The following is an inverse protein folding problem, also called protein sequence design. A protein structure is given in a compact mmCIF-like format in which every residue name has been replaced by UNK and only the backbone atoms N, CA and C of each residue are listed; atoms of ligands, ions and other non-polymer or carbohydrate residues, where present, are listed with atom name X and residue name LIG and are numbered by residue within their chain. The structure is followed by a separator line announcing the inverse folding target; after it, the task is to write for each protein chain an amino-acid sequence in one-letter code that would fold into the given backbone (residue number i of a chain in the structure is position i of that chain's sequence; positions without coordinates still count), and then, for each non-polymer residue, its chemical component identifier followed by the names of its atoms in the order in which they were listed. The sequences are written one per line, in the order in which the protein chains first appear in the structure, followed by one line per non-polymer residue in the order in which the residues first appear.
data_IF_479785464210
#
_entry.id   IF_479785464210
#
_cell.length_a   1.000
_cell.length_b   1.000
_cell.length_c   1.000
_cell.angle_alpha   90.00
_cell.angle_beta   90.00
_cell.angle_gamma   90.00
#
_symmetry.space_group_name_H-M   'P 1'
#
loop_
_entity.id
_entity.type
_entity.pdbx_description
1 polymer ?
#
# COMPACT_ATOMS: atom_id res chain seq x y z
N UNK A 1 -29.40 14.63 -12.64
CA UNK A 1 -27.99 14.35 -12.26
C UNK A 1 -27.69 12.98 -12.59
N UNK A 2 -26.81 12.91 -14.02
CA UNK A 2 -26.29 12.05 -14.62
C UNK A 2 -25.43 11.54 -14.05
N UNK A 3 -25.41 9.48 -14.05
CA UNK A 3 -24.42 9.27 -13.16
C UNK A 3 -23.06 9.16 -13.88
N UNK A 4 -22.16 9.62 -13.49
CA UNK A 4 -20.69 9.87 -14.06
C UNK A 4 -20.53 8.25 -15.10
N UNK A 5 -20.60 7.79 -15.85
CA UNK A 5 -19.82 6.67 -16.11
C UNK A 5 -18.29 6.77 -16.12
N UNK A 6 -17.44 6.27 -14.84
CA UNK A 6 -16.63 6.30 -14.43
C UNK A 6 -16.02 5.14 -14.62
N UNK A 7 -15.71 4.54 -16.02
CA UNK A 7 -15.03 3.11 -16.63
C UNK A 7 -13.44 3.93 -16.63
N UNK A 8 -12.57 2.79 -15.61
CA UNK A 8 -11.35 3.79 -16.00
C UNK A 8 -11.08 3.01 -17.45
N UNK A 9 -10.68 4.26 -18.09
CA UNK A 9 -10.55 3.98 -19.83
C UNK A 9 -10.14 2.26 -20.48
N UNK A 10 -10.14 1.35 -19.48
CA UNK A 10 -9.12 0.32 -20.12
C UNK A 10 -9.61 -0.77 -19.08
N UNK A 11 -11.00 -1.06 -18.90
CA UNK A 11 -12.16 -1.91 -18.09
C UNK A 11 -11.13 -2.68 -16.77
N UNK A 12 -10.36 -1.49 -15.96
CA UNK A 12 -9.86 -1.54 -14.92
C UNK A 12 -10.97 -0.83 -13.92
N UNK A 13 -10.85 -1.44 -12.45
CA UNK A 13 -11.96 -0.84 -11.48
C UNK A 13 -11.45 0.60 -10.93
N UNK A 14 -12.15 1.22 -10.32
CA UNK A 14 -11.72 2.43 -10.04
C UNK A 14 -11.77 1.97 -8.41
N UNK A 15 -10.55 3.32 -7.54
CA UNK A 15 -10.17 2.95 -6.55
C UNK A 15 -11.41 2.96 -5.45
N UNK A 16 -12.66 3.12 -5.59
CA UNK A 16 -13.62 2.79 -4.59
C UNK A 16 -14.37 1.66 -4.67
N UNK A 17 -14.29 1.29 -6.16
CA UNK A 17 -15.15 -0.09 -6.24
C UNK A 17 -14.17 -1.67 -5.89
N UNK A 18 -12.56 -0.82 -5.78
CA UNK A 18 -11.64 -1.77 -5.53
C UNK A 18 -11.82 -1.97 -4.43
N UNK A 19 -12.09 -0.94 -3.38
CA UNK A 19 -11.69 -0.68 -1.86
C UNK A 19 -13.28 -0.97 -0.86
N UNK A 20 -14.29 -1.29 -2.04
CA UNK A 20 -15.23 -1.30 -1.34
C UNK A 20 -15.63 -2.74 -0.57
N UNK A 21 -16.52 -2.12 0.71
CA UNK A 21 -16.69 -2.49 1.81
C UNK A 21 -18.33 -2.52 1.82
N UNK A 22 -19.17 -3.85 2.64
CA UNK A 22 -20.45 -3.90 3.01
C UNK A 22 -20.50 -3.30 4.62
N UNK A 23 -21.73 -2.88 5.15
CA UNK A 23 -22.24 -3.09 6.12
C UNK A 23 -22.06 -4.47 6.51
N UNK A 24 -22.30 -5.27 7.92
CA UNK A 24 -23.23 -6.73 8.05
C UNK A 24 -23.28 -5.57 9.49
N UNK A 25 -24.48 -6.56 10.13
CA UNK A 25 -24.97 -6.51 11.40
C UNK A 25 -24.13 -6.24 12.52
N UNK A 26 -24.57 -5.42 13.60
CA UNK A 26 -23.27 -5.34 14.68
C UNK A 26 -23.18 -6.59 15.71
N UNK A 27 -22.36 -6.90 15.98
CA UNK A 27 -22.14 -7.79 17.25
C UNK A 27 -22.02 -6.81 18.34
N UNK A 28 -23.31 -7.65 19.22
CA UNK A 28 -22.91 -7.15 21.06
C UNK A 28 -22.29 -8.34 21.43
N UNK A 29 -20.79 -7.79 21.96
CA UNK A 29 -20.04 -8.54 22.86
C UNK A 29 -20.07 -7.67 24.31
N UNK A 30 -20.17 -8.52 25.12
CA UNK A 30 -20.09 -8.29 26.33
C UNK A 30 -20.54 -6.75 27.47
N UNK A 31 -21.37 -6.31 26.20
CA UNK A 31 -21.89 -4.91 26.19
C UNK A 31 -20.77 -3.77 25.86
N UNK A 32 -20.34 -4.23 24.72
CA UNK A 32 -19.66 -3.66 23.66
C UNK A 32 -20.19 -3.46 22.15
N UNK A 33 -20.77 -2.58 21.90
CA UNK A 33 -21.08 -2.94 20.12
C UNK A 33 -19.84 -2.79 19.15
N UNK A 34 -19.89 -3.81 18.33
CA UNK A 34 -18.68 -4.35 17.54
C UNK A 34 -19.09 -3.91 15.99
N UNK A 35 -18.88 -3.16 15.32
CA UNK A 35 -19.53 -3.03 13.76
C UNK A 35 -18.84 -3.98 12.87
N UNK A 36 -19.43 -4.33 12.26
CA UNK A 36 -18.66 -5.41 11.38
C UNK A 36 -18.73 -4.99 9.68
N UNK A 37 -17.82 -5.24 9.11
CA UNK A 37 -17.92 -4.98 7.38
C UNK A 37 -17.65 -6.61 6.68
N UNK A 38 -17.42 -6.39 5.61
CA UNK A 38 -16.96 -7.35 4.68
C UNK A 38 -16.49 -6.72 3.53
N UNK A 39 -15.46 -6.83 2.92
CA UNK A 39 -14.56 -6.74 1.84
C UNK A 39 -15.41 -7.24 0.14
N UNK A 40 -16.10 -6.27 -0.48
CA UNK A 40 -16.97 -7.33 -1.42
C UNK A 40 -15.91 -7.78 -2.51
N UNK A 41 -14.96 -7.70 -2.76
CA UNK A 41 -13.67 -7.53 -3.71
C UNK A 41 -12.50 -8.53 -2.95
N UNK A 42 -12.05 -9.58 -4.03
CA UNK A 42 -10.57 -9.72 -3.48
C UNK A 42 -9.80 -9.05 -3.16
N UNK A 43 -8.48 -9.02 -2.41
CA UNK A 43 -7.54 -8.29 -1.90
C UNK A 43 -6.90 -8.33 -3.40
N UNK A 44 -6.22 -7.02 -3.86
CA UNK A 44 -5.00 -7.58 -4.92
C UNK A 44 -4.07 -7.84 -4.30
N UNK A 45 -2.99 -8.50 -5.29
CA UNK A 45 -1.71 -9.60 -4.77
C UNK A 45 -0.87 -8.52 -6.22
N UNK A 46 0.05 -8.14 -6.34
CA UNK A 46 1.35 -7.36 -7.32
C UNK A 46 1.14 -8.75 -8.11
N UNK A 47 1.35 -10.11 -7.56
CA UNK A 47 1.97 -11.11 -8.10
C UNK A 47 1.21 -11.59 -9.23
N UNK A 48 -0.68 -11.00 -9.24
CA UNK A 48 -1.40 -11.21 -10.07
C UNK A 48 -1.18 -11.04 -11.47
N UNK A 49 -0.53 -9.65 -11.45
CA UNK A 49 0.13 -8.74 -12.48
C UNK A 49 0.68 -10.00 -13.19
N UNK A 50 1.52 -10.40 -12.91
CA UNK A 50 2.56 -10.88 -13.04
C UNK A 50 2.60 -12.09 -14.07
N UNK A 51 2.66 -12.08 -15.82
CA UNK A 51 2.13 -13.45 -16.01
C UNK A 51 3.08 -14.91 -15.73
N UNK A 52 4.36 -14.80 -15.56
CA UNK A 52 4.97 -16.04 -14.66
C UNK A 52 4.85 -16.60 -13.80
N UNK A 53 4.16 -15.64 -12.99
CA UNK A 53 4.14 -15.85 -11.47
C UNK A 53 3.06 -16.20 -10.91
N UNK A 54 2.28 -16.51 -11.71
CA UNK A 54 0.84 -17.01 -11.47
C UNK A 54 0.71 -18.47 -10.45
N UNK A 55 0.60 -18.65 -8.90
CA UNK A 55 0.83 -19.62 -8.35
C UNK A 55 2.16 -19.94 -7.43
N UNK A 56 3.16 -18.57 -7.76
CA UNK A 56 4.46 -19.07 -7.13
C UNK A 56 5.24 -17.90 -5.76
N UNK A 57 4.14 -17.69 -5.62
CA UNK A 57 5.11 -16.51 -4.18
C UNK A 57 2.88 -16.14 -3.29
N UNK A 58 2.95 -17.01 -2.10
CA UNK A 58 2.36 -16.48 -1.17
C UNK A 58 3.14 -15.69 -0.05
N UNK A 59 2.68 -14.57 0.79
CA UNK A 59 3.22 -14.23 1.76
C UNK A 59 2.89 -14.39 2.53
N UNK A 60 3.33 -15.58 3.21
CA UNK A 60 3.18 -16.55 4.78
C UNK A 60 3.67 -15.56 5.91
N UNK A 61 2.68 -15.42 6.58
CA UNK A 61 2.77 -16.72 7.65
C UNK A 61 1.45 -17.55 8.11
N UNK A 62 0.26 -16.00 7.26
CA UNK A 62 -1.10 -16.67 7.50
C UNK A 62 -1.74 -15.57 6.34
N UNK A 63 -0.83 -15.18 5.09
CA UNK A 63 -1.27 -14.68 4.20
C UNK A 63 -2.57 -14.14 3.69
N UNK A 64 -3.36 -13.03 3.94
CA UNK A 64 -4.85 -13.14 3.18
C UNK A 64 -5.17 -13.52 2.02
N UNK A 65 -6.21 -14.31 1.78
CA UNK A 65 -6.28 -15.71 0.31
C UNK A 65 -7.37 -14.65 -0.50
N UNK A 66 -7.50 -14.75 -1.62
CA UNK A 66 -8.00 -13.92 -2.43
C UNK A 66 -9.46 -14.66 -3.10
N UNK A 67 -9.55 -15.87 -2.55
CA UNK A 67 -11.15 -16.53 -3.29
C UNK A 67 -12.28 -16.34 -2.28
N UNK A 68 -11.83 -15.70 -0.79
CA UNK A 68 -13.31 -15.18 0.13
C UNK A 68 -12.98 -13.73 0.60
N UNK A 69 -14.04 -13.43 1.33
CA UNK A 69 -13.87 -12.25 1.89
C UNK A 69 -12.89 -11.20 3.19
N UNK A 70 -12.59 -10.64 3.52
CA UNK A 70 -11.88 -10.33 4.69
C UNK A 70 -13.37 -9.50 4.89
N UNK A 71 -13.41 -10.18 6.42
CA UNK A 71 -14.54 -9.95 7.84
C UNK A 71 -13.82 -8.56 8.55
N UNK A 72 -13.92 -7.55 9.16
CA UNK A 72 -13.47 -6.47 9.29
C UNK A 72 -14.12 -6.54 10.88
N UNK A 73 -13.69 -6.40 11.97
CA UNK A 73 -14.62 -6.01 13.40
C UNK A 73 -13.86 -4.98 13.92
N UNK A 74 -15.05 -3.60 14.14
CA UNK A 74 -14.31 -2.83 14.52
C UNK A 74 -14.80 -2.60 16.23
N UNK A 75 -13.64 -2.34 17.33
CA UNK A 75 -14.09 -2.19 18.43
C UNK A 75 -13.72 -0.46 19.03
N UNK A 76 -14.52 0.12 19.67
CA UNK A 76 -14.21 1.06 19.86
C UNK A 76 -13.30 1.12 21.32
N UNK A 77 -11.94 1.76 21.57
CA UNK A 77 -11.16 1.28 22.42
C UNK A 77 -11.55 2.25 23.44
N UNK A 78 -11.46 3.30 22.98
CA UNK A 78 -11.52 4.98 23.55
C UNK A 78 -12.18 5.66 22.82
N UNK A 79 -13.30 6.99 23.57
CA UNK A 79 -13.62 8.20 22.36
C UNK A 79 -14.13 8.57 23.44
N UNK A 80 -13.82 10.20 22.68
CA UNK A 80 -13.70 11.58 23.94
C UNK A 80 -13.63 12.37 23.02
N UNK A 81 -14.23 13.25 22.72
CA UNK A 81 -14.47 14.62 21.70
C UNK A 81 -13.13 14.93 20.65
N UNK A 82 -11.79 14.64 21.50
CA UNK A 82 -10.82 15.25 20.05
C UNK A 82 -10.18 14.03 19.87
N UNK A 83 -10.51 12.65 20.43
CA UNK A 83 -9.69 11.35 19.84
C UNK A 83 -10.71 10.16 19.86
N UNK A 84 -10.45 9.28 18.46
CA UNK A 84 -11.70 8.53 18.65
C UNK A 84 -10.49 7.30 18.29
N UNK A 85 -10.57 6.17 19.02
CA UNK A 85 -9.80 4.92 18.96
C UNK A 85 -10.16 3.64 18.99
N UNK A 86 -9.60 3.19 17.97
CA UNK A 86 -10.39 1.50 17.14
C UNK A 86 -9.09 0.92 17.06
N UNK A 87 -9.87 -0.62 17.45
CA UNK A 87 -9.04 -1.85 17.30
C UNK A 87 -10.19 -2.35 16.32
N UNK A 88 -9.39 -2.34 15.05
CA UNK A 88 -9.66 -3.13 13.67
C UNK A 88 -9.26 -4.58 13.85
N UNK A 89 -10.06 -5.65 13.72
CA UNK A 89 -9.77 -7.26 14.13
C UNK A 89 -10.26 -7.81 12.39
N UNK A 90 -9.27 -8.35 11.68
CA UNK A 90 -9.68 -9.23 10.24
C UNK A 90 -9.67 -10.24 10.26
N UNK A 91 -10.23 -10.97 9.94
CA UNK A 91 -10.05 -12.59 9.91
C UNK A 91 -10.94 -12.69 8.25
N UNK A 92 -10.54 -14.09 7.70
CA UNK A 92 -11.34 -14.78 6.61
C UNK A 92 -12.25 -16.05 6.79
N UNK A 93 -13.05 -16.12 6.09
CA UNK A 93 -13.61 -17.19 5.55
C UNK A 93 -12.98 -18.60 6.18
N UNK A 94 -13.12 -20.06 6.61
CA UNK A 94 -11.87 -21.26 6.78
C UNK A 94 -12.46 -21.69 5.02
N UNK A 95 -13.40 -20.96 4.74
CA UNK A 95 -14.06 -22.01 3.32
C UNK A 95 -13.29 -21.01 1.93
N UNK A 96 -13.16 -21.18 0.70
CA UNK A 96 -13.78 -20.15 -0.09
C UNK A 96 -15.22 -19.67 -0.25
N UNK A 97 -15.25 -18.27 -1.07
CA UNK A 97 -16.41 -17.81 -1.80
C UNK A 97 -17.55 -18.78 -2.22
N UNK A 98 -18.90 -18.57 -1.42
CA UNK A 98 -19.53 -19.45 -3.26
C UNK A 98 -19.66 -19.08 -3.92
N UNK A 99 -19.70 -17.75 -4.79
CA UNK A 99 -19.87 -17.68 -6.07
C UNK A 99 -18.66 -17.85 -6.70
N UNK A 100 -18.43 -18.16 -7.83
CA UNK A 100 -18.16 -19.00 -9.05
C UNK A 100 -17.60 -18.46 -10.22
N UNK A 101 -18.02 -17.21 -10.23
CA UNK A 101 -17.78 -16.03 -11.20
C UNK A 101 -16.47 -15.18 -10.47
N UNK A 102 -16.19 -15.32 -9.32
CA UNK A 102 -15.38 -14.82 -8.63
C UNK A 102 -15.11 -13.18 -8.72
N UNK A 103 -16.25 -12.26 -9.01
CA UNK A 103 -15.82 -11.00 -9.05
C UNK A 103 -16.49 -9.70 -8.06
N UNK A 104 -17.37 -11.08 -7.05
CA UNK A 104 -17.57 -10.37 -6.06
C UNK A 104 -18.02 -11.41 -4.49
N UNK A 105 -18.14 -11.01 -3.69
CA UNK A 105 -18.32 -11.72 -2.41
C UNK A 105 -19.58 -12.21 -2.28
N UNK A 106 -20.80 -12.80 -1.92
CA UNK A 106 -22.04 -12.27 -1.76
C UNK A 106 -22.23 -12.40 -0.12
N UNK A 107 -23.21 -11.96 0.45
CA UNK A 107 -23.28 -11.56 1.97
C UNK A 107 -23.53 -12.76 2.58
N UNK A 108 -23.97 -14.03 2.30
CA UNK A 108 -23.99 -15.04 2.50
C UNK A 108 -22.60 -15.71 3.24
N UNK A 109 -21.33 -15.26 2.43
CA UNK A 109 -20.24 -15.72 2.93
C UNK A 109 -19.11 -15.49 4.00
N UNK A 110 -20.18 -14.01 4.44
CA UNK A 110 -19.96 -13.05 6.33
C UNK A 110 -20.26 -14.34 6.76
N UNK A 111 -21.19 -14.83 7.08
CA UNK A 111 -21.42 -16.34 7.88
C UNK A 111 -20.71 -17.37 8.15
N UNK A 112 -20.09 -17.70 7.04
CA UNK A 112 -19.44 -18.38 7.41
C UNK A 112 -18.16 -18.80 8.65
N UNK A 113 -17.64 -20.50 8.73
CA UNK A 113 -16.93 -20.12 10.13
C UNK A 113 -15.82 -19.18 9.88
N UNK A 114 -15.27 -18.72 10.79
CA UNK A 114 -13.83 -17.74 10.96
C UNK A 114 -12.55 -18.80 10.95
N UNK A 115 -11.60 -17.91 10.59
CA UNK A 115 -10.50 -18.12 10.08
C UNK A 115 -9.87 -17.77 11.55
N UNK A 116 -8.05 -17.58 11.78
CA UNK A 116 -7.51 -17.04 12.87
C UNK A 116 -7.58 -15.78 12.12
N UNK A 117 -7.16 -14.44 12.94
CA UNK A 117 -6.51 -13.34 12.71
C UNK A 117 -5.18 -13.22 11.16
N UNK A 118 -6.30 -12.58 10.77
CA UNK A 118 -5.40 -12.05 9.46
C UNK A 118 -4.06 -11.01 9.95
N UNK A 119 -4.93 -9.67 10.07
CA UNK A 119 -4.23 -9.21 10.70
C UNK A 119 -5.12 -8.50 12.26
N UNK A 120 -4.96 -7.16 12.58
CA UNK A 120 -4.81 -6.46 13.20
C UNK A 120 -4.58 -4.81 12.99
N UNK A 121 -5.46 -3.68 13.55
CA UNK A 121 -5.15 -2.74 13.19
C UNK A 121 -5.45 -1.48 14.55
N UNK A 122 -4.64 -0.39 15.18
CA UNK A 122 -4.61 0.29 15.77
C UNK A 122 -4.97 1.89 15.17
N UNK A 123 -6.36 2.09 15.23
CA UNK A 123 -6.83 3.61 14.21
C UNK A 123 -6.89 4.40 15.27
N UNK A 124 -6.31 5.58 15.21
CA UNK A 124 -6.51 6.94 15.60
C UNK A 124 -7.35 8.22 15.46
N UNK A 125 -8.34 8.57 14.99
CA UNK A 125 -8.90 9.87 14.24
C UNK A 125 -9.04 11.58 15.38
N UNK A 126 -8.58 12.22 15.01
CA UNK A 126 -8.59 13.49 15.97
C UNK A 126 -9.29 15.06 14.66
N UNK A 127 -10.17 15.32 15.33
CA UNK A 127 -11.19 16.28 14.66
C UNK A 127 -10.00 17.37 13.86
N UNK A 128 -10.27 18.00 13.00
CA UNK A 128 -9.81 19.19 12.05
C UNK A 128 -9.56 20.26 13.37
N UNK A 129 -8.12 20.67 13.10
CA UNK A 129 -8.09 21.68 13.94
C UNK A 129 -7.33 23.26 13.39
N UNK A 130 -6.79 24.12 14.01
CA UNK A 130 -5.91 25.26 13.29
C UNK A 130 -4.75 24.76 13.72
N UNK A 131 -3.46 24.76 12.67
CA UNK A 131 -2.00 24.80 13.33
C UNK A 131 -1.79 26.00 13.94
N UNK A 132 -1.13 25.71 15.16
CA UNK A 132 -0.59 26.88 15.97
C UNK A 132 1.00 26.99 15.43
N UNK A 133 1.07 25.89 15.65
CA UNK A 133 3.09 25.78 15.26
C UNK A 133 2.70 24.63 14.00
N UNK A 134 3.34 24.72 13.05
CA UNK A 134 4.07 24.34 11.84
C UNK A 134 5.44 24.52 11.70
N UNK A 135 6.11 23.14 11.19
CA UNK A 135 7.41 22.88 11.02
C UNK A 135 7.77 21.80 10.47
N UNK A 136 8.36 21.83 8.97
CA UNK A 136 8.95 20.61 8.77
C UNK A 136 10.23 20.49 8.01
N UNK A 137 10.98 19.59 7.42
CA UNK A 137 12.22 19.97 6.93
C UNK A 137 11.99 20.66 5.62
N UNK A 138 12.89 20.76 4.68
CA UNK A 138 13.14 21.32 3.60
C UNK A 138 12.20 20.04 2.30
N UNK A 139 11.31 21.16 1.75
CA UNK A 139 10.93 19.92 0.55
C UNK A 139 11.47 18.93 -0.46
N UNK A 140 11.03 18.29 -0.47
CA UNK A 140 11.70 17.05 -1.11
C UNK A 140 11.81 17.58 -2.67
N UNK A 141 10.94 18.10 -3.10
CA UNK A 141 10.76 19.03 -4.63
C UNK A 141 12.25 19.76 -4.39
N UNK A 142 12.36 21.23 -3.22
CA UNK A 142 13.77 21.51 -3.04
C UNK A 142 14.72 21.45 -3.11
N UNK A 143 14.91 20.19 -2.20
CA UNK A 143 16.34 19.07 -2.03
C UNK A 143 16.60 18.34 -2.78
N UNK A 144 15.94 17.88 -4.17
CA UNK A 144 16.00 16.86 -5.46
C UNK A 144 15.91 17.96 -6.57
N UNK A 145 15.66 19.22 -6.68
CA UNK A 145 15.12 20.07 -7.40
C UNK A 145 16.30 19.94 -9.03
N UNK A 146 17.34 19.57 -9.02
CA UNK A 146 17.99 19.55 -10.27
C UNK A 146 18.10 18.13 -10.74
N UNK A 147 17.52 17.01 -9.80
CA UNK A 147 17.25 15.79 -10.18
C UNK A 147 16.00 15.45 -10.92
N UNK A 148 14.52 15.92 -10.03
CA UNK A 148 13.71 15.99 -10.84
C UNK A 148 13.22 16.88 -11.81
N UNK A 149 14.00 18.10 -12.20
CA UNK A 149 14.04 18.99 -13.51
C UNK A 149 14.94 18.44 -14.23
N UNK A 150 15.67 17.52 -13.80
CA UNK A 150 16.64 17.02 -15.21
C UNK A 150 16.25 16.33 -16.50
N UNK A 151 15.11 16.08 -16.35
CA UNK A 151 14.02 15.76 -17.98
C UNK A 151 12.81 15.53 -17.42
N UNK A 152 11.64 15.58 -18.57
CA UNK A 152 10.09 16.28 -18.66
C UNK A 152 9.79 15.13 -17.73
N UNK A 153 8.22 14.92 -16.65
CA UNK A 153 7.76 13.96 -15.89
C UNK A 153 7.43 12.66 -16.99
N UNK A 154 7.23 13.11 -18.49
CA UNK A 154 6.41 11.66 -19.32
C UNK A 154 8.01 11.21 -19.88
N UNK A 155 9.13 11.37 -19.26
CA UNK A 155 10.29 10.27 -19.41
C UNK A 155 10.57 9.78 -18.46
N UNK A 156 10.03 10.16 -17.17
CA UNK A 156 10.13 9.00 -16.60
C UNK A 156 9.85 8.00 -16.05
N UNK A 157 10.74 6.68 -15.72
CA UNK A 157 9.86 5.31 -16.41
C UNK A 157 8.79 5.10 -15.17
N UNK A 158 7.77 3.81 -15.68
CA UNK A 158 6.91 3.64 -14.95
C UNK A 158 7.59 2.92 -13.73
N UNK A 159 6.09 2.69 -12.66
CA UNK A 159 6.80 1.88 -11.70
C UNK A 159 6.25 0.49 -11.77
N UNK A 160 6.89 -0.45 -12.09
CA UNK A 160 5.92 -1.75 -12.10
C UNK A 160 5.19 -2.11 -10.72
N UNK A 161 4.50 -2.92 -11.37
CA UNK A 161 3.30 -3.81 -10.15
C UNK A 161 4.35 -4.38 -9.02
N UNK A 162 5.28 -5.19 -9.76
CA UNK A 162 6.65 -5.69 -8.89
C UNK A 162 7.64 -4.68 -9.05
N UNK A 163 8.47 -4.33 -7.83
CA UNK A 163 9.78 -3.46 -8.44
C UNK A 163 10.69 -4.46 -7.56
N UNK A 164 11.12 -5.93 -8.32
CA UNK A 164 12.38 -6.36 -7.96
C UNK A 164 13.04 -6.55 -9.19
N UNK A 165 14.22 -6.20 -9.25
CA UNK A 165 15.61 -5.76 -10.21
C UNK A 165 15.54 -6.82 -11.10
N UNK A 166 15.05 -8.38 -10.82
CA UNK A 166 15.64 -9.37 -11.47
C UNK A 166 14.35 -9.29 -12.66
N UNK A 167 12.62 -8.86 -11.82
CA UNK A 167 11.92 -9.09 -12.71
C UNK A 167 11.58 -8.07 -13.25
N UNK A 168 12.19 -6.95 -13.35
CA UNK A 168 12.34 -5.48 -14.19
C UNK A 168 12.98 -5.76 -15.62
N UNK A 169 13.82 -6.35 -15.09
CA UNK A 169 15.08 -7.18 -15.98
C UNK A 169 14.58 -7.79 -17.23
N UNK A 170 13.57 -8.91 -16.80
CA UNK A 170 13.09 -9.82 -17.46
C UNK A 170 11.24 -9.29 -18.52
N UNK A 171 10.87 -8.70 -17.49
CA UNK A 171 9.62 -8.11 -18.68
C UNK A 171 9.87 -6.62 -18.93
N UNK A 172 10.58 -6.26 -18.86
CA UNK A 172 10.70 -4.21 -18.46
C UNK A 172 10.11 -3.40 -17.45
N UNK A 173 9.76 -2.17 -17.69
CA UNK A 173 8.84 -1.67 -17.05
C UNK A 173 7.50 -0.84 -16.92
N UNK A 174 7.25 -1.30 -18.27
CA UNK A 174 5.65 -1.07 -18.99
C UNK A 174 4.88 -1.59 -18.68
N UNK A 175 5.42 -2.67 -17.49
CA UNK A 175 3.85 -3.41 -17.32
C UNK A 175 2.67 -2.92 -16.36
N UNK A 176 1.61 -2.70 -16.84
CA UNK A 176 0.62 -1.96 -16.23
C UNK A 176 -0.21 -2.33 -15.49
N UNK A 177 -0.19 -2.48 -14.10
CA UNK A 177 -0.40 -2.98 -13.31
C UNK A 177 -2.37 -3.36 -13.30
N UNK A 178 -2.89 -4.38 -12.70
CA UNK A 178 -4.38 -4.18 -12.45
C UNK A 178 -5.07 -3.05 -11.41
N UNK A 179 -4.65 -3.18 -10.71
CA UNK A 179 -5.27 -2.16 -9.56
C UNK A 179 -5.30 -0.95 -9.92
N UNK A 180 -6.35 0.18 -9.63
CA UNK A 180 -6.54 1.38 -10.59
C UNK A 180 -6.13 2.40 -9.74
N UNK A 181 -5.44 2.37 -8.31
CA UNK A 181 -5.38 3.67 -7.62
C UNK A 181 -4.42 4.91 -8.56
N UNK A 182 -3.48 4.36 -8.37
CA UNK A 182 -2.51 5.56 -8.72
C UNK A 182 -1.40 5.74 -10.35
N UNK A 183 -1.24 6.45 -11.42
CA UNK A 183 -0.03 6.50 -11.84
C UNK A 183 0.97 6.73 -11.10
N UNK A 184 1.91 5.62 -11.75
CA UNK A 184 3.32 6.08 -10.97
C UNK A 184 4.65 6.11 -11.61
N UNK A 185 5.51 7.04 -11.16
CA UNK A 185 6.79 6.80 -12.05
C UNK A 185 8.13 6.85 -11.08
N UNK A 186 9.02 6.26 -11.56
CA UNK A 186 10.25 6.32 -10.80
C UNK A 186 11.29 7.12 -10.86
N UNK A 187 11.88 8.05 -10.31
CA UNK A 187 13.15 8.90 -10.33
C UNK A 187 14.18 8.03 -10.15
N UNK A 188 15.12 8.38 -11.51
CA UNK A 188 16.72 7.70 -11.21
C UNK A 188 17.48 8.66 -10.32
N UNK A 189 17.23 7.76 -9.33
CA UNK A 189 18.24 8.13 -8.22
C UNK A 189 19.53 7.43 -7.96
N UNK A 190 20.67 6.67 -9.35
CA UNK A 190 21.88 5.62 -9.26
C UNK A 190 22.79 6.84 -8.62
N UNK A 191 22.79 7.94 -9.71
CA UNK A 191 24.27 8.83 -9.23
C UNK A 191 24.27 9.30 -8.02
N UNK A 192 23.06 9.94 -7.15
CA UNK A 192 22.75 10.16 -5.75
C UNK A 192 23.18 9.43 -5.39
N UNK A 193 22.56 8.01 -5.29
CA UNK A 193 22.50 7.03 -4.24
C UNK A 193 24.00 6.16 -4.74
N UNK A 194 24.94 6.44 -5.64
CA UNK A 194 26.41 5.78 -5.37
C UNK A 194 27.38 6.00 -3.90
N UNK A 195 27.68 4.79 -3.72
CA UNK A 195 28.84 5.04 -3.13
C UNK A 195 28.08 5.42 -1.46
N UNK A 196 26.70 5.86 -1.28
CA UNK A 196 26.25 5.88 -0.06
C UNK A 196 25.78 4.51 0.81
N UNK A 197 25.50 4.59 2.33
CA UNK A 197 25.37 3.64 2.80
C UNK A 197 23.95 3.26 2.51
N UNK A 198 23.55 2.02 3.05
CA UNK A 198 22.07 2.36 2.72
C UNK A 198 20.94 3.25 3.11
N UNK A 199 21.31 3.17 4.68
CA UNK A 199 20.24 4.87 5.53
C UNK A 199 20.45 5.93 4.80
N UNK A 200 21.34 5.99 3.63
CA UNK A 200 21.43 7.41 3.29
C UNK A 200 21.09 7.23 1.43
N UNK A 201 20.54 5.98 0.95
CA UNK A 201 20.06 5.76 0.20
C UNK A 201 18.84 6.40 -0.01
N UNK A 202 18.28 7.09 -1.04
CA UNK A 202 16.55 7.27 -1.48
C UNK A 202 16.40 6.71 -2.65
N UNK A 203 14.75 6.84 -2.82
CA UNK A 203 13.94 6.17 -3.76
C UNK A 203 12.72 7.17 -3.68
N UNK A 204 12.48 8.09 -5.03
CA UNK A 204 11.57 8.91 -5.07
C UNK A 204 10.42 8.50 -6.20
N UNK A 205 9.09 7.78 -5.96
CA UNK A 205 8.39 7.51 -6.68
C UNK A 205 7.17 8.73 -7.02
N UNK A 206 7.14 9.29 -7.90
CA UNK A 206 5.87 10.47 -8.22
C UNK A 206 4.58 9.64 -8.64
N UNK A 207 4.00 9.92 -7.83
CA UNK A 207 2.31 9.42 -8.38
C UNK A 207 1.21 10.48 -8.25
N UNK A 208 0.24 9.90 -8.93
CA UNK A 208 -0.51 11.08 -9.06
C UNK A 208 -2.48 10.41 -9.13
N UNK A 209 -3.62 10.41 -9.09
CA UNK A 209 -4.47 9.94 -9.52
C UNK A 209 -4.78 9.12 -10.68
N UNK A 210 -4.89 7.78 -11.00
CA UNK A 210 -5.26 7.13 -11.78
C UNK A 210 -6.86 7.36 -12.55
N UNK A 211 -7.58 7.75 -11.93
CA UNK A 211 -9.07 7.90 -11.80
C UNK A 211 -9.48 9.32 -10.67
N UNK A 212 -10.58 10.03 -11.34
CA UNK A 212 -10.99 11.32 -10.23
C UNK A 212 -11.23 10.27 -8.77
N UNK A 213 -11.19 11.24 -7.83
CA UNK A 213 -11.69 10.66 -6.54
C UNK A 213 -12.98 12.19 -5.90
N UNK A 214 -13.84 11.95 -5.05
CA UNK A 214 -14.82 12.96 -4.52
C UNK A 214 -13.87 13.77 -3.34
N UNK A 215 -13.42 15.23 -3.55
CA UNK A 215 -12.80 15.65 -3.23
C UNK A 215 -13.31 15.86 -1.82
N UNK A 216 -14.82 15.85 -1.64
CA UNK A 216 -15.47 15.69 -0.09
C UNK A 216 -15.40 14.68 0.71
N UNK A 217 -14.65 13.76 -0.10
CA UNK A 217 -14.32 12.77 1.11
C UNK A 217 -12.65 12.54 1.32
N UNK A 218 -12.06 12.95 2.51
CA UNK A 218 -10.44 13.88 2.43
C UNK A 218 -10.12 11.90 2.53
N UNK A 219 -11.06 10.99 3.75
CA UNK A 219 -10.60 9.64 3.84
C UNK A 219 -10.45 8.57 2.36
N UNK A 220 -10.69 8.50 1.68
CA UNK A 220 -10.54 8.04 0.55
C UNK A 220 -9.33 8.54 -0.28
N UNK A 221 -8.77 9.78 -0.09
CA UNK A 221 -7.56 10.21 -0.82
C UNK A 221 -6.20 9.54 0.27
N UNK A 222 -6.36 9.80 1.52
CA UNK A 222 -5.96 9.37 2.90
C UNK A 222 -5.97 7.98 2.59
N UNK A 223 -6.41 7.14 2.05
CA UNK A 223 -6.34 5.25 1.88
C UNK A 223 -5.48 5.38 0.38
N UNK A 224 -5.85 6.37 -0.63
CA UNK A 224 -4.32 6.16 -1.73
C UNK A 224 -3.20 6.33 -1.24
N UNK A 225 -3.23 7.22 -0.49
CA UNK A 225 -1.28 7.58 -0.23
C UNK A 225 -1.27 6.24 0.48
N UNK A 226 -1.85 5.78 1.45
CA UNK A 226 -1.62 4.56 2.30
C UNK A 226 -0.80 3.21 1.58
N UNK A 227 -2.20 3.28 0.52
CA UNK A 227 -1.96 2.32 -0.65
C UNK A 227 -0.48 2.54 -1.53
N UNK A 228 -0.61 3.20 -1.80
CA UNK A 228 0.83 4.14 -3.14
C UNK A 228 2.29 3.89 -2.07
N UNK A 229 2.05 4.38 -0.81
CA UNK A 229 2.80 3.76 0.12
C UNK A 229 4.15 2.48 0.09
N UNK A 230 3.06 1.42 0.89
CA UNK A 230 2.58 0.27 0.53
C UNK A 230 3.07 -0.76 -0.49
N UNK A 231 2.63 -0.28 -1.72
CA UNK A 231 2.20 -0.75 -2.94
C UNK A 231 3.80 -2.04 -3.56
N UNK A 232 4.69 -1.21 -3.40
CA UNK A 232 6.58 -1.61 -3.32
C UNK A 232 7.00 -1.86 -2.28
N UNK A 233 6.66 -1.34 -1.15
CA UNK A 233 7.27 -0.88 0.11
C UNK A 233 8.65 -2.06 0.55
N UNK A 234 8.91 -2.78 0.65
CA UNK A 234 10.24 -3.89 1.37
C UNK A 234 10.54 -4.50 -0.31
N UNK A 235 10.12 -4.13 -1.03
CA UNK A 235 10.57 -4.65 -2.61
C UNK A 235 11.89 -3.32 -2.96
N UNK A 236 11.67 -2.32 -2.77
CA UNK A 236 12.39 -1.21 -2.98
C UNK A 236 13.99 -1.51 -2.34
N UNK A 237 13.61 -1.95 -0.81
CA UNK A 237 14.66 -2.49 0.44
C UNK A 237 15.94 -3.54 -0.07
N UNK A 238 15.16 -4.36 -1.06
CA UNK A 238 15.86 -5.50 -1.48
C UNK A 238 16.48 -4.96 -2.91
N UNK A 239 16.01 -3.80 -3.53
CA UNK A 239 16.99 -4.00 -4.48
C UNK A 239 18.18 -2.95 -4.29
N UNK A 240 17.65 -2.05 -3.22
CA UNK A 240 18.45 -0.95 -2.64
C UNK A 240 19.63 -1.56 -1.78
N UNK A 241 19.41 -2.54 -1.00
CA UNK A 241 20.41 -3.57 -0.42
C UNK A 241 21.42 -4.99 -1.91
N UNK A 242 21.24 -4.57 -2.74
CA UNK A 242 21.46 -5.24 -3.77
C UNK A 242 21.20 -7.05 -3.84
N UNK A 243 20.40 -7.27 -3.51
CA UNK A 243 19.46 -8.32 -3.40
C UNK A 243 18.52 -8.08 -4.61
N UNK A 244 18.14 -7.20 -4.81
CA UNK A 244 16.87 -7.29 -6.28
C UNK A 244 17.20 -8.75 -7.00
N UNK A 245 18.20 -9.41 -7.32
CA UNK A 245 18.46 -10.63 -8.54
C UNK A 245 18.25 -11.99 -7.94
N UNK A 246 17.95 -11.37 -6.39
CA UNK A 246 18.36 -12.54 -5.67
C UNK A 246 16.98 -12.95 -4.55
N UNK A 247 15.93 -12.02 -4.63
CA UNK A 247 15.01 -11.89 -3.76
C UNK A 247 14.60 -13.38 -3.35
N UNK A 248 14.18 -13.78 -2.11
CA UNK A 248 14.04 -14.91 -2.05
C UNK A 248 12.67 -14.94 -1.09
N UNK A 249 12.11 -14.02 -0.26
CA UNK A 249 11.57 -13.74 1.03
C UNK A 249 11.34 -12.59 1.40
N UNK A 250 10.28 -11.67 0.96
CA UNK A 250 9.73 -10.47 1.52
C UNK A 250 8.13 -11.06 2.67
N UNK A 251 8.08 -10.19 3.33
CA UNK A 251 6.57 -10.32 3.87
C UNK A 251 6.28 -9.22 5.03
N UNK A 252 5.69 -8.57 4.89
CA UNK A 252 5.23 -7.33 6.13
C UNK A 252 5.11 -7.96 7.15
N UNK A 253 5.48 -6.78 8.83
CA UNK A 253 5.47 -7.41 10.09
C UNK A 253 4.49 -6.58 10.42
N UNK A 254 4.68 -5.37 10.22
CA UNK A 254 4.17 -4.32 11.18
C UNK A 254 3.84 -2.99 9.79
N UNK A 255 2.99 -2.41 10.04
CA UNK A 255 3.09 -0.93 8.87
C UNK A 255 2.28 0.31 9.92
N UNK A 256 3.03 1.44 10.20
CA UNK A 256 2.14 2.39 10.61
C UNK A 256 2.83 4.07 9.38
N UNK A 257 1.29 4.52 9.44
CA UNK A 257 0.67 5.13 8.53
C UNK A 257 0.26 6.74 9.41
N UNK A 258 1.35 7.48 9.45
CA UNK A 258 0.60 8.90 10.22
C UNK A 258 0.08 10.18 9.50
N UNK A 259 -0.92 10.81 9.32
CA UNK A 259 -0.86 11.98 8.48
C UNK A 259 -0.97 12.89 9.34
N UNK A 260 0.02 14.09 8.97
CA UNK A 260 0.63 15.32 9.82
C UNK A 260 -0.62 16.33 9.84
N UNK A 261 -1.56 16.20 8.71
CA UNK A 261 -2.34 17.76 8.07
C UNK A 261 -3.64 17.36 8.29
N UNK A 262 -4.28 18.25 8.42
CA UNK A 262 -6.13 18.25 8.17
C UNK A 262 -6.11 17.40 7.32
N UNK A 263 -7.62 16.64 7.15
CA UNK A 263 -7.59 15.87 5.95
C UNK A 263 -7.92 16.35 4.48
N UNK A 264 -8.52 18.02 4.70
CA UNK A 264 -8.52 18.36 3.42
C UNK A 264 -6.80 18.89 2.79
N UNK A 265 -5.77 19.16 3.18
CA UNK A 265 -4.28 18.87 2.45
C UNK A 265 -4.14 17.80 2.54
N UNK A 266 -4.56 16.63 2.70
CA UNK A 266 -4.61 15.35 2.15
C UNK A 266 -5.08 15.11 0.42
N UNK A 267 -6.25 15.64 0.18
CA UNK A 267 -6.91 15.47 -0.85
C UNK A 267 -6.22 15.48 -2.43
N UNK A 268 -6.04 14.74 -2.82
CA UNK A 268 -5.36 14.70 -4.15
C UNK A 268 -6.46 15.60 -5.66
N UNK A 269 -5.75 16.60 -6.02
CA UNK A 269 -5.90 16.77 -7.58
C UNK A 269 -6.24 15.65 -8.70
N UNK A 270 -7.13 15.69 -9.12
CA UNK A 270 -6.66 15.27 -10.55
C UNK A 270 -6.86 15.75 -11.41
N UNK A 271 -5.57 15.65 -12.77
CA UNK A 271 -4.65 16.21 -13.68
C UNK A 271 -3.80 15.78 -13.62
N UNK A 272 -2.91 16.45 -14.83
CA UNK A 272 -1.90 15.82 -15.23
C UNK A 272 -0.86 16.44 -14.56
N UNK A 273 -0.64 17.46 -13.76
CA UNK A 273 0.13 18.37 -13.14
C UNK A 273 -0.37 17.67 -11.52
N UNK A 274 -0.90 17.23 -11.29
CA UNK A 274 -0.97 16.44 -9.93
C UNK A 274 -0.53 15.73 -9.44
N UNK A 275 1.26 15.83 -9.49
CA UNK A 275 2.14 14.52 -8.93
C UNK A 275 2.65 15.13 -7.18
N UNK A 276 2.19 13.76 -6.66
CA UNK A 276 2.93 13.81 -5.32
C UNK A 276 4.19 13.12 -5.13
N UNK A 277 4.59 12.96 -4.34
CA UNK A 277 6.20 12.78 -4.17
C UNK A 277 6.01 11.55 -2.49
N UNK A 278 6.66 10.59 -2.83
CA UNK A 278 6.89 9.45 -2.10
C UNK A 278 8.47 9.33 -1.91
N UNK A 279 9.18 9.76 -1.07
CA UNK A 279 10.37 9.53 -0.63
C UNK A 279 10.81 8.55 0.01
N UNK A 280 11.26 7.62 -0.30
CA UNK A 280 11.44 6.34 0.49
C UNK A 280 12.98 6.44 1.51
N UNK A 281 13.18 6.31 2.16
CA UNK A 281 15.02 5.59 2.98
C UNK A 281 15.01 4.39 3.84
N UNK A 282 15.96 3.93 4.42
CA UNK A 282 16.00 2.25 4.12
C UNK A 282 16.88 2.47 5.40
N UNK A 283 16.17 2.58 6.66
CA UNK A 283 17.26 3.13 7.92
C UNK A 283 17.83 1.82 8.32
N UNK A 284 17.41 0.41 8.31
CA UNK A 284 18.22 -0.55 8.85
C UNK A 284 18.10 -1.88 7.83
N UNK A 285 18.40 -3.33 7.65
CA UNK A 285 18.72 -4.27 7.28
C UNK A 285 19.55 -5.20 7.93
N UNK A 286 18.60 -5.61 9.08
CA UNK A 286 19.69 -6.64 9.95
C UNK A 286 19.02 -8.05 10.35
N UNK A 287 19.34 -8.95 10.47
CA UNK A 287 19.03 -10.37 11.46
C UNK A 287 17.88 -11.10 10.07
N UNK A 288 17.40 -10.90 8.89
CA UNK A 288 16.74 -10.63 8.13
C UNK A 288 15.54 -10.09 8.51
N UNK A 289 15.36 -8.92 8.75
CA UNK A 289 14.32 -8.16 8.64
C UNK A 289 15.19 -7.03 8.24
N UNK A 290 13.96 -6.02 7.12
CA UNK A 290 14.25 -4.55 6.58
C UNK A 290 13.12 -3.49 7.53
N UNK A 291 13.57 -2.29 7.31
CA UNK A 291 12.64 -1.05 7.87
C UNK A 291 12.93 -0.43 6.49
N UNK A 292 11.77 0.13 6.18
CA UNK A 292 11.61 1.15 4.84
C UNK A 292 10.83 2.25 5.55
N UNK A 293 10.98 3.62 5.37
CA UNK A 293 10.33 5.05 5.85
C UNK A 293 10.26 5.67 4.81
N UNK A 294 8.75 6.05 4.62
CA UNK A 294 8.39 7.20 3.25
C UNK A 294 7.84 8.06 4.23
N UNK A 295 8.48 9.12 3.08
CA UNK A 295 7.68 10.54 3.39
C UNK A 295 6.54 11.23 2.34
N UNK A 296 5.51 11.45 2.68
CA UNK A 296 4.64 11.73 1.68
C UNK A 296 4.64 13.16 1.36
N UNK A 297 5.02 13.74 0.10
CA UNK A 297 4.66 14.97 -0.11
C UNK A 297 3.62 15.45 -1.32
N UNK A 298 3.07 16.67 -0.72
CA UNK A 298 2.25 17.44 -1.71
C UNK A 298 3.10 18.02 -2.44
N UNK A 299 2.14 18.44 -3.86
CA UNK A 299 2.86 19.11 -5.25
C UNK A 299 3.30 20.04 -4.88
N UNK A 300 2.75 20.71 -4.00
CA UNK A 300 3.16 21.90 -3.30
C UNK A 300 4.49 21.83 -2.20
N UNK A 301 4.78 21.35 -1.69
CA UNK A 301 6.01 20.63 -0.88
C UNK A 301 5.81 20.64 0.75
N UNK A 302 4.42 20.25 1.27
CA UNK A 302 3.97 19.76 2.31
C UNK A 302 4.04 18.54 2.50
N UNK A 303 5.04 18.44 3.65
CA UNK A 303 4.84 17.08 4.19
C UNK A 303 3.67 16.24 4.94
N UNK A 304 2.57 15.72 3.82
CA UNK A 304 1.19 15.60 4.46
C UNK A 304 1.50 14.00 5.27
N UNK A 305 1.98 12.99 5.36
CA UNK A 305 2.03 12.05 5.89
C UNK A 305 3.37 10.98 5.89
N UNK A 306 3.73 10.25 6.78
CA UNK A 306 4.64 9.18 7.14
C UNK A 306 4.23 8.00 6.99
N UNK A 307 4.93 7.29 6.49
CA UNK A 307 4.60 5.18 6.74
C UNK A 307 6.41 4.89 7.38
N UNK A 308 6.11 3.87 7.99
CA UNK A 308 7.11 3.40 8.73
C UNK A 308 6.33 1.56 8.90
N UNK A 309 7.62 0.71 7.40
CA UNK A 309 7.49 -0.75 7.13
C UNK A 309 8.92 -1.08 7.98
N UNK A 310 8.16 -2.39 8.43
CA UNK A 310 8.53 -3.59 9.27
C UNK A 310 8.77 -4.74 8.61
N UNK A 311 9.36 -5.56 8.04
CA UNK A 311 9.26 -6.74 6.85
C UNK A 311 10.25 -7.59 7.32
N UNK A 312 9.62 -9.29 6.86
CA UNK A 312 11.07 -9.89 6.58
C UNK A 312 11.60 -10.04 5.33
N UNK A 313 12.68 -9.64 4.82
CA UNK A 313 13.19 -9.64 3.95
C UNK A 313 14.93 -10.54 4.09
N UNK A 314 15.03 -11.37 3.13
CA UNK A 314 15.73 -12.67 3.05
C UNK A 314 16.18 -12.78 1.64
N UNK A 315 17.30 -13.21 0.80
CA UNK A 315 17.90 -13.46 0.21
C UNK A 315 17.33 -14.73 -0.50
N UNK A 316 17.11 -15.67 -1.52
CA UNK A 316 16.79 -16.50 -1.63
C UNK A 316 18.23 -17.90 -1.55
N UNK A 317 17.70 -18.76 -0.45
CA UNK A 317 18.48 -19.63 -0.21
C UNK A 317 19.02 -20.47 -0.85
N UNK A 318 20.36 -20.98 -1.28
CA UNK A 318 20.54 -21.98 -2.23
C UNK A 318 20.21 -23.14 -1.82
N UNK A 319 19.56 -24.13 -2.77
CA UNK A 319 18.50 -25.29 -2.63
C UNK A 319 19.68 -26.16 -2.17
N UNK A 320 19.99 -26.64 -0.74
CA UNK A 320 20.31 -27.58 -0.18
C UNK A 320 20.24 -28.99 -0.86
N UNK A 321 21.51 -29.52 -1.67
CA UNK A 321 21.58 -30.85 -2.04
C UNK A 321 20.73 -31.52 -0.98
N UNK A 322 19.41 -32.46 -0.65
CA UNK A 322 19.34 -33.57 -0.01
C UNK A 322 20.70 -34.17 -0.17
N UNK A 323 21.44 -34.17 1.03
CA UNK A 323 22.07 -35.29 1.29
C UNK A 323 21.01 -36.83 1.79
N UNK A 324 20.97 -37.41 0.91
CA UNK A 324 20.23 -38.90 1.43
C UNK A 324 20.13 -39.08 3.30
N UNK A 325 19.34 -39.12 3.92
CA UNK A 325 19.05 -39.58 4.90
C UNK A 325 19.65 -41.35 4.99
N UNK A 326 20.77 -41.70 5.18
CA UNK A 326 21.27 -42.78 5.44
C UNK A 326 21.30 -43.46 6.77
#
# INVERSE_FOLDING_TARGET
MSPLKDEAQDGRLIFQEMMRMVPLPDRNDSGNTIKRYMSERAAWISVSDVPFLQGAMAYGGQGGLTDRPYIYEVTTLAANPNFYNLLVTVRQPTAPSTNAAGDFFPLADAELPLGPVCFSALVSFRPSTVSEIAAQEMSVQSRFAGILGSRPLAEWEPVPPMDIAGIVASLGTDLVGTFPAVDMKKVDLSSYNEGKPLHERRELLLYRLLAPLPASDPDVHIMVHAFQADRNGLLMVGNQAGIGFNLGRAASLSYSFVVHVNPADAVMGYGEDQWWIMEACFPRLEAGRAIIMGKIWSPEGVHVATEYQDGILRPAQPRREEKGKL
#
